data_IF_848555039927
#
_entry.id   IF_848555039927
#
_cell.length_a   1.000
_cell.length_b   1.000
_cell.length_c   1.000
_cell.angle_alpha   90.00
_cell.angle_beta   90.00
_cell.angle_gamma   90.00
#
_symmetry.space_group_name_H-M   'P 1'
#
loop_
_entity.id
_entity.type
_entity.pdbx_description
1 polymer ?
#
# COMPACT_ATOMS: atom_id res chain seq x y z
N UNK A 1 -22.08 -11.31 -8.14
CA UNK A 1 -21.46 -10.20 -8.11
C UNK A 1 -19.91 -10.30 -7.85
N UNK A 2 -19.32 -9.77 -8.82
CA UNK A 2 -18.05 -10.44 -8.43
C UNK A 2 -17.14 -9.12 -7.62
N UNK A 3 -16.09 -9.67 -6.84
CA UNK A 3 -15.46 -9.30 -5.37
C UNK A 3 -13.49 -9.29 -6.53
N UNK A 4 -13.99 -9.19 -7.54
CA UNK A 4 -12.59 -9.48 -8.12
C UNK A 4 -11.83 -7.98 -8.09
N UNK A 5 -10.64 -7.49 -8.12
CA UNK A 5 -9.50 -6.23 -7.77
C UNK A 5 -10.24 -6.27 -9.20
N UNK A 6 -10.83 -4.70 -9.55
CA UNK A 6 -10.38 -3.93 -10.94
C UNK A 6 -9.58 -3.03 -10.87
N UNK A 7 -9.13 -2.52 -9.99
CA UNK A 7 -7.93 -1.28 -9.95
C UNK A 7 -7.43 -1.18 -8.68
N UNK A 8 -6.15 -0.41 -8.27
CA UNK A 8 -5.19 -0.30 -7.43
C UNK A 8 -4.92 0.80 -8.04
N UNK A 9 -4.92 1.93 -7.00
CA UNK A 9 -4.29 3.27 -7.10
C UNK A 9 -4.23 4.02 -5.89
N UNK A 10 -2.61 4.25 -5.68
CA UNK A 10 -2.01 5.04 -4.56
C UNK A 10 -1.98 6.83 -4.57
N UNK A 11 -2.03 7.65 -3.80
CA UNK A 11 -1.20 8.84 -4.14
C UNK A 11 -1.27 9.59 -2.53
N UNK A 12 0.25 10.30 -2.61
CA UNK A 12 0.77 10.85 -1.30
C UNK A 12 -0.42 12.11 -0.72
N UNK A 13 -0.41 11.92 0.25
CA UNK A 13 -1.48 13.16 0.94
C UNK A 13 -0.57 13.19 2.40
N UNK A 14 -1.01 14.14 3.38
CA UNK A 14 -0.67 14.44 4.47
C UNK A 14 -1.25 14.01 5.85
N UNK A 15 -0.38 13.54 6.77
CA UNK A 15 -0.64 12.69 7.93
C UNK A 15 -1.38 14.08 8.89
N UNK A 16 -1.90 13.62 10.07
CA UNK A 16 -2.46 15.10 10.97
C UNK A 16 -1.05 16.28 11.73
N UNK A 17 0.15 15.23 11.53
CA UNK A 17 1.05 16.16 11.75
C UNK A 17 1.93 16.82 10.38
N UNK A 18 1.12 17.04 9.33
CA UNK A 18 1.55 17.88 7.99
C UNK A 18 2.58 17.21 7.52
N UNK A 19 3.21 15.53 7.83
CA UNK A 19 3.87 14.89 7.26
C UNK A 19 3.69 14.13 5.77
N UNK A 20 4.03 13.99 4.72
CA UNK A 20 3.35 12.81 3.76
C UNK A 20 3.07 11.55 4.34
N UNK A 21 2.15 10.69 4.04
CA UNK A 21 1.73 9.64 3.64
C UNK A 21 1.33 9.12 2.71
N UNK A 22 0.89 7.45 2.81
CA UNK A 22 0.15 7.37 1.33
C UNK A 22 -1.34 7.41 1.87
N UNK A 23 -2.25 7.38 0.69
CA UNK A 23 -3.72 6.84 0.83
C UNK A 23 -3.84 5.79 -0.54
N UNK A 24 -4.68 4.62 -0.30
CA UNK A 24 -4.39 3.73 -1.74
C UNK A 24 -6.21 3.62 -1.36
N UNK A 25 -6.99 3.68 -2.97
CA UNK A 25 -8.11 3.19 -3.20
C UNK A 25 -7.77 1.56 -3.95
N UNK A 26 -8.81 1.06 -3.49
CA UNK A 26 -9.08 -0.39 -4.38
C UNK A 26 -10.48 -0.09 -4.92
N UNK A 27 -10.46 -0.62 -5.88
CA UNK A 27 -12.37 -1.00 -6.88
C UNK A 27 -11.99 -2.20 -7.09
N UNK A 28 -13.52 -2.94 -6.91
CA UNK A 28 -13.93 -4.19 -7.55
C UNK A 28 -14.60 -4.02 -8.37
N UNK A 29 -14.58 -5.60 -9.55
CA UNK A 29 -15.68 -5.18 -10.71
C UNK A 29 -16.90 -5.04 -10.40
N UNK A 30 -17.53 -4.74 -9.31
CA UNK A 30 -19.04 -4.75 -8.87
C UNK A 30 -18.90 -3.22 -8.65
N UNK A 31 -17.74 -2.49 -8.67
CA UNK A 31 -18.20 -0.97 -8.41
C UNK A 31 -17.91 -0.41 -6.98
N UNK A 32 -17.69 -1.32 -6.08
CA UNK A 32 -16.95 -1.04 -4.61
C UNK A 32 -15.82 -0.59 -4.31
N UNK A 33 -15.75 0.78 -3.61
CA UNK A 33 -14.74 0.86 -3.28
C UNK A 33 -14.11 1.08 -1.72
N UNK A 34 -12.59 0.46 -1.76
CA UNK A 34 -12.52 0.54 -0.65
C UNK A 34 -11.13 1.35 -0.37
N UNK A 35 -10.77 2.27 0.66
CA UNK A 35 -10.08 3.48 0.59
C UNK A 35 -9.59 3.29 2.55
N UNK A 36 -8.00 3.55 1.92
CA UNK A 36 -7.11 3.13 3.61
C UNK A 36 -6.06 4.24 3.22
N UNK A 37 -6.18 5.24 3.95
CA UNK A 37 -4.79 6.19 4.23
C UNK A 37 -3.90 5.53 5.60
N UNK A 38 -2.64 4.97 5.38
CA UNK A 38 -1.75 4.94 6.56
C UNK A 38 -1.11 5.84 7.23
N UNK A 39 -1.36 5.01 8.60
CA UNK A 39 -0.64 6.40 9.76
C UNK A 39 1.15 6.68 9.19
N UNK A 40 1.24 7.84 9.19
CA UNK A 40 3.06 7.70 8.99
C UNK A 40 4.09 7.03 10.48
N UNK A 41 4.49 6.25 10.35
CA UNK A 41 5.75 5.00 11.32
C UNK A 41 6.46 6.42 11.39
N UNK A 42 7.55 6.05 12.81
CA UNK A 42 8.79 6.32 13.64
C UNK A 42 9.49 5.33 13.30
N UNK A 43 9.62 4.31 13.04
CA UNK A 43 10.05 2.62 12.84
C UNK A 43 11.61 3.12 12.67
N UNK A 44 12.18 3.01 13.66
CA UNK A 44 13.83 2.38 13.08
C UNK A 44 14.18 1.39 13.90
N UNK A 45 13.80 0.56 13.67
CA UNK A 45 13.97 -0.62 14.53
C UNK A 45 14.05 -2.14 13.99
N UNK A 46 15.58 -2.85 13.52
CA UNK A 46 15.77 -3.05 12.70
C UNK A 46 14.99 -4.64 12.38
N UNK A 47 14.26 -4.65 12.98
CA UNK A 47 13.15 -6.19 13.01
C UNK A 47 11.94 -5.81 12.93
N UNK A 48 11.41 -4.45 12.83
CA UNK A 48 10.06 -4.41 12.35
C UNK A 48 9.67 -4.02 11.06
N UNK A 49 8.58 -3.76 10.73
CA UNK A 49 7.95 -3.43 8.89
C UNK A 49 8.70 -1.99 8.70
N UNK A 50 9.11 -1.87 7.52
CA UNK A 50 10.03 -0.29 7.10
C UNK A 50 9.02 0.36 6.42
N UNK A 51 8.60 1.31 6.72
CA UNK A 51 7.94 2.27 5.89
C UNK A 51 9.43 2.97 5.06
N UNK A 52 8.22 2.68 3.93
CA UNK A 52 9.25 3.27 2.65
C UNK A 52 9.48 4.90 2.42
N UNK A 53 10.14 5.55 2.72
CA UNK A 53 10.64 7.09 2.67
C UNK A 53 11.39 8.02 1.09
N UNK A 54 10.99 8.45 0.82
CA UNK A 54 11.94 9.31 -0.38
C UNK A 54 13.15 9.69 -0.11
N UNK A 55 13.49 9.74 1.37
CA UNK A 55 14.82 10.86 1.79
C UNK A 55 15.29 12.34 0.80
N UNK A 56 16.05 12.74 0.30
CA UNK A 56 16.42 14.26 -0.06
C UNK A 56 15.80 15.29 0.42
N UNK A 57 15.82 16.13 -0.55
CA UNK A 57 15.02 17.44 0.02
C UNK A 57 13.85 17.98 0.07
N UNK A 58 13.22 17.11 -0.43
CA UNK A 58 11.73 17.46 -0.52
C UNK A 58 10.93 16.79 0.57
N UNK A 59 9.65 17.71 1.40
CA UNK A 59 9.11 16.84 2.53
C UNK A 59 10.23 17.03 3.52
N UNK A 60 11.58 17.02 3.58
CA UNK A 60 12.80 16.88 4.72
C UNK A 60 13.10 15.21 4.59
N UNK A 61 12.91 14.85 3.44
CA UNK A 61 13.31 13.72 3.20
C UNK A 61 11.79 12.18 3.41
N UNK A 62 10.67 13.18 4.10
CA UNK A 62 9.78 12.60 4.27
C UNK A 62 8.59 12.07 3.47
N UNK A 63 8.90 12.46 1.62
CA UNK A 63 8.48 11.75 1.10
C UNK A 63 7.71 10.55 0.42
N UNK A 64 6.95 10.24 0.24
CA UNK A 64 6.27 8.67 0.17
C UNK A 64 6.43 8.19 -1.68
N UNK A 65 6.84 9.01 -2.37
CA UNK A 65 6.36 9.19 -3.69
C UNK A 65 6.91 7.65 -4.26
N UNK A 66 7.66 7.09 -3.71
CA UNK A 66 8.81 5.59 -4.11
C UNK A 66 7.39 4.47 -3.46
N UNK A 67 6.67 5.00 -2.57
CA UNK A 67 5.77 4.04 -1.87
C UNK A 67 4.83 3.99 -2.98
N UNK A 68 4.26 5.22 -3.44
CA UNK A 68 2.91 4.80 -4.38
C UNK A 68 3.21 4.68 -5.84
N UNK A 69 4.44 4.86 -6.18
CA UNK A 69 5.07 4.41 -7.17
C UNK A 69 5.52 2.59 -7.16
N UNK A 70 5.74 1.88 -6.07
CA UNK A 70 5.44 0.67 -5.56
C UNK A 70 4.06 0.13 -6.20
N UNK A 71 2.94 0.91 -5.13
CA UNK A 71 1.69 0.73 -5.15
C UNK A 71 1.18 0.77 -6.24
N UNK A 72 1.60 1.53 -7.49
CA UNK A 72 0.72 1.79 -8.82
C UNK A 72 1.44 0.93 -10.31
N UNK A 73 2.35 0.53 -10.02
CA UNK A 73 3.67 0.00 -11.31
C UNK A 73 3.47 -1.54 -10.31
N UNK A 74 4.14 -2.10 -9.23
CA UNK A 74 4.02 -3.26 -8.92
C UNK A 74 3.01 -3.58 -8.41
N UNK A 75 2.49 -3.63 -6.91
CA UNK A 75 1.28 -4.09 -6.37
C UNK A 75 0.15 -4.56 -7.06
N UNK A 76 -0.10 -3.05 -7.76
CA UNK A 76 -1.27 -3.29 -8.47
C UNK A 76 -1.09 -5.08 -9.82
N UNK A 77 -0.30 -4.95 -10.57
CA UNK A 77 0.09 -6.21 -11.63
C UNK A 77 -0.30 -7.38 -10.57
N UNK A 78 0.25 -7.40 -10.12
CA UNK A 78 -0.04 -8.83 -8.78
C UNK A 78 -1.00 -9.56 -8.36
N UNK A 79 -2.12 -8.15 -7.85
CA UNK A 79 -3.26 -8.09 -7.39
C UNK A 79 -4.43 -7.78 -7.41
N UNK A 80 -4.52 -6.93 -9.04
CA UNK A 80 -5.47 -7.37 -9.58
C UNK A 80 -6.07 -8.18 -10.69
N UNK A 81 -7.56 -8.61 -10.77
CA UNK A 81 -7.75 -9.95 -11.01
C UNK A 81 -8.03 -10.75 -9.69
N UNK A 82 -7.33 -10.70 -8.40
CA UNK A 82 -7.23 -11.80 -7.44
C UNK A 82 -8.94 -11.17 -6.52
N UNK A 83 -9.55 -12.49 -6.10
CA UNK A 83 -11.26 -12.16 -5.49
C UNK A 83 -10.62 -11.43 -4.01
N UNK A 84 -10.53 -10.21 -3.93
CA UNK A 84 -10.61 -9.38 -2.81
C UNK A 84 -11.33 -9.69 -1.29
N UNK A 85 -11.97 -10.77 -1.17
CA UNK A 85 -12.22 -11.77 -0.08
C UNK A 85 -11.53 -12.63 0.48
N UNK A 86 -10.00 -13.31 -0.05
CA UNK A 86 -9.13 -13.58 -0.41
C UNK A 86 -7.82 -13.01 0.34
N UNK A 87 -8.25 -12.13 1.54
CA UNK A 87 -7.08 -11.07 2.13
C UNK A 87 -6.43 -12.21 2.45
N UNK A 88 -5.53 -13.77 2.99
CA UNK A 88 -4.24 -14.19 2.97
C UNK A 88 -3.69 -14.55 1.65
N UNK A 89 -4.84 -14.78 0.94
CA UNK A 89 -4.31 -15.07 -0.49
C UNK A 89 -3.80 -13.33 -1.56
N UNK A 90 -4.32 -12.52 -1.28
CA UNK A 90 -3.62 -11.22 -1.71
C UNK A 90 -2.48 -10.53 -0.68
N UNK A 91 -2.77 -10.94 0.64
CA UNK A 91 -1.49 -10.00 1.59
C UNK A 91 -0.38 -11.26 1.19
N UNK A 92 -0.55 -12.32 0.71
CA UNK A 92 0.51 -13.32 0.58
C UNK A 92 1.09 -13.21 -0.70
N UNK A 93 0.84 -12.72 -1.84
CA UNK A 93 1.15 -12.28 -3.17
C UNK A 93 1.85 -11.22 -2.77
N UNK A 94 1.48 -9.62 -1.98
CA UNK A 94 2.29 -8.98 -1.76
C UNK A 94 3.55 -9.01 -1.15
N UNK A 95 3.50 -10.43 0.33
CA UNK A 95 4.96 -10.90 0.89
C UNK A 95 5.88 -11.57 -0.40
N UNK A 96 5.28 -12.26 -1.01
CA UNK A 96 6.13 -12.63 -1.84
C UNK A 96 7.20 -11.97 -3.16
N UNK A 97 6.34 -10.99 -3.29
CA UNK A 97 6.50 -9.73 -4.16
C UNK A 97 7.38 -8.58 -3.40
N UNK A 98 7.44 -8.59 -2.43
CA UNK A 98 8.34 -7.74 -1.76
C UNK A 98 9.65 -8.81 -1.52
N UNK A 99 9.60 -10.32 -1.14
CA UNK A 99 11.02 -10.85 -1.20
C UNK A 99 11.62 -10.51 -0.09
N UNK A 100 11.45 -9.27 0.79
CA UNK A 100 11.98 -9.14 2.12
C UNK A 100 11.29 -9.80 3.35
N UNK A 101 11.79 -9.71 4.69
CA UNK A 101 11.53 -10.39 5.62
C UNK A 101 10.39 -8.96 6.26
N UNK A 102 10.98 -7.57 6.39
CA UNK A 102 10.77 -6.37 7.04
C UNK A 102 10.24 -5.72 5.84
N UNK A 103 9.69 -6.15 4.70
CA UNK A 103 8.82 -5.27 3.60
C UNK A 103 9.49 -3.85 3.24
N UNK A 104 11.27 -3.90 3.09
CA UNK A 104 11.57 -3.16 2.47
C UNK A 104 11.79 -2.90 1.35
N UNK A 105 11.46 -3.59 0.34
CA UNK A 105 11.53 -3.38 -0.94
C UNK A 105 10.43 -2.61 -1.62
N UNK A 106 9.05 -2.87 -1.05
CA UNK A 106 8.00 -2.30 -1.52
C UNK A 106 7.09 -1.21 -0.29
N UNK A 107 7.39 -1.43 0.98
CA UNK A 107 7.45 -0.38 1.72
C UNK A 107 6.53 -1.03 2.46
N UNK A 108 6.56 -1.34 3.84
CA UNK A 108 5.05 -1.43 4.78
C UNK A 108 4.33 -0.60 4.56
N UNK A 109 4.08 0.96 4.57
CA UNK A 109 3.40 1.48 4.11
C UNK A 109 2.12 0.93 2.61
N UNK A 110 2.82 0.94 1.66
CA UNK A 110 2.65 0.19 0.29
C UNK A 110 1.81 -0.91 0.47
N UNK A 111 2.15 -2.15 1.24
CA UNK A 111 1.64 -3.13 1.40
C UNK A 111 -0.26 -2.83 2.58
N UNK A 112 0.60 -2.34 3.50
CA UNK A 112 -0.69 -1.82 4.16
C UNK A 112 -1.58 -1.21 3.78
N UNK A 113 -1.09 -0.22 3.13
CA UNK A 113 -2.69 0.51 2.17
C UNK A 113 -3.64 -0.03 1.41
N UNK A 114 -2.36 -1.18 0.40
CA UNK A 114 -3.48 -2.28 -0.34
C UNK A 114 -4.09 -2.89 0.48
N UNK A 115 -3.64 -3.99 1.39
CA UNK A 115 -3.82 -4.54 2.51
C UNK A 115 -5.44 -4.36 3.26
N UNK A 116 -5.40 -3.20 3.73
CA UNK A 116 -6.59 -2.29 4.57
C UNK A 116 -7.44 -1.61 3.35
N UNK A 117 -7.32 -0.81 2.49
CA UNK A 117 -8.03 -0.92 1.32
C UNK A 117 -8.99 -2.18 0.46
N UNK A 118 -8.13 -3.31 0.32
CA UNK A 118 -8.94 -4.36 0.20
C UNK A 118 -9.93 -4.74 0.87
N UNK A 119 -9.77 -4.85 2.14
CA UNK A 119 -10.40 -5.55 3.16
C UNK A 119 -11.52 -4.63 3.49
N UNK A 120 -11.62 -3.20 3.19
CA UNK A 120 -12.50 -2.35 2.97
C UNK A 120 -13.42 -2.43 1.93
N UNK A 121 -13.18 -2.89 0.62
CA UNK A 121 -13.74 -3.04 -0.68
C UNK A 121 -14.70 -4.68 -0.27
N UNK A 122 -14.29 -5.59 -0.02
CA UNK A 122 -14.78 -6.51 0.10
C UNK A 122 -15.92 -6.82 0.95
#
# INVERSE_FOLDING_TARGET
MSFDIDLVHARQILDSRGNPTIEVDVVLECGVVGRAAVPSGASTGESEAVELRDGGSAWMGKGVENAVANVNERISHVVEGLDARDQEGVDSAMIELDGTNNKSELGANATLGVSMAVAKAA
#
